data_IF_464475855461
#
_entry.id   IF_464475855461
#
_cell.length_a   1.000
_cell.length_b   1.000
_cell.length_c   1.000
_cell.angle_alpha   90.00
_cell.angle_beta   90.00
_cell.angle_gamma   90.00
#
_symmetry.space_group_name_H-M   'P 1'
#
loop_
_entity.id
_entity.type
_entity.pdbx_description
1 polymer ?
#
# COMPACT_ATOMS: atom_id res chain seq x y z
N UNK A 1 -39.57 0.00 -16.96
CA UNK A 1 -39.39 -1.83 -17.50
C UNK A 1 -37.41 -1.63 -17.54
N UNK A 2 -36.89 -2.88 -17.11
CA UNK A 2 -37.27 -4.09 -16.70
C UNK A 2 -35.35 -4.49 -15.66
N UNK A 3 -36.40 -5.23 -14.87
CA UNK A 3 -34.79 -5.53 -13.55
C UNK A 3 -34.75 -7.15 -14.38
N UNK A 4 -33.68 -7.23 -14.12
CA UNK A 4 -32.97 -8.77 -14.25
C UNK A 4 -32.28 -8.94 -13.28
N UNK A 5 -32.50 -9.96 -12.71
CA UNK A 5 -31.66 -10.58 -11.06
C UNK A 5 -31.16 -11.87 -11.80
N UNK A 6 -30.13 -12.27 -11.35
CA UNK A 6 -29.31 -13.56 -11.68
C UNK A 6 -28.73 -13.57 -10.58
N UNK A 7 -28.78 -14.20 -9.46
CA UNK A 7 -29.24 -15.33 -9.52
C UNK A 7 -27.74 -16.25 -8.70
N UNK A 8 -27.32 -16.29 -7.13
CA UNK A 8 -26.52 -17.08 -6.21
C UNK A 8 -26.64 -18.55 -6.42
N UNK A 9 -25.29 -19.13 -6.56
CA UNK A 9 -25.42 -20.10 -6.91
C UNK A 9 -24.33 -21.16 -5.80
N UNK A 10 -24.83 -21.85 -4.70
CA UNK A 10 -24.15 -22.27 -3.67
C UNK A 10 -23.45 -23.83 -4.13
N UNK A 11 -21.92 -23.71 -3.62
CA UNK A 11 -21.39 -24.83 -4.12
C UNK A 11 -21.19 -25.76 -2.44
N UNK A 12 -22.07 -26.88 -3.19
CA UNK A 12 -21.75 -28.02 -1.81
C UNK A 12 -20.97 -28.65 -1.86
N UNK A 13 -19.86 -28.69 -0.64
CA UNK A 13 -19.36 -29.49 -0.14
C UNK A 13 -19.52 -30.61 0.59
N UNK A 14 -19.32 -32.09 -0.17
CA UNK A 14 -19.67 -33.25 0.72
C UNK A 14 -18.39 -33.47 1.40
N UNK A 15 -18.54 -33.90 2.48
CA UNK A 15 -17.79 -34.51 3.39
C UNK A 15 -17.79 -35.49 3.61
N UNK A 16 -17.04 -36.68 2.96
CA UNK A 16 -16.93 -38.06 3.45
C UNK A 16 -16.40 -38.44 4.96
N UNK A 17 -17.14 -39.09 5.87
CA UNK A 17 -17.29 -39.40 7.26
C UNK A 17 -16.86 -40.76 6.58
N UNK A 18 -15.91 -41.15 7.49
CA UNK A 18 -15.17 -42.79 7.45
C UNK A 18 -15.37 -42.88 8.43
N UNK A 19 -16.21 -44.04 9.28
CA UNK A 19 -16.99 -44.67 10.45
C UNK A 19 -15.84 -46.23 10.49
N UNK A 20 -14.70 -45.47 11.72
CA UNK A 20 -13.81 -46.69 12.35
C UNK A 20 -14.40 -47.65 13.04
N UNK A 21 -14.47 -48.80 12.84
CA UNK A 21 -15.21 -49.78 14.03
C UNK A 21 -14.45 -50.09 14.99
N UNK A 22 -14.64 -50.03 16.32
CA UNK A 22 -14.17 -50.23 17.71
C UNK A 22 -14.44 -52.00 17.55
N UNK A 23 -13.78 -52.72 17.89
CA UNK A 23 -13.40 -54.35 18.31
C UNK A 23 -13.44 -54.66 19.63
N UNK A 24 -14.11 -55.27 20.56
CA UNK A 24 -14.13 -55.58 22.02
C UNK A 24 -12.94 -55.84 22.71
N UNK A 25 -12.72 -55.57 23.91
CA UNK A 25 -11.76 -55.98 25.18
C UNK A 25 -12.07 -57.92 24.90
N UNK A 26 -11.28 -58.56 25.73
CA UNK A 26 -11.17 -59.62 26.29
C UNK A 26 -10.87 -59.15 28.38
N UNK A 27 -11.13 -59.75 29.12
CA UNK A 27 -11.36 -60.35 31.06
C UNK A 27 -10.92 -61.23 30.78
N UNK A 28 -9.48 -61.25 31.62
CA UNK A 28 -9.34 -62.41 32.55
C UNK A 28 -7.78 -61.81 32.86
N UNK A 29 -7.79 -61.91 34.61
CA UNK A 29 -8.26 -62.69 35.80
C UNK A 29 -6.90 -62.76 36.72
N UNK A 30 -6.78 -62.46 38.00
CA UNK A 30 -6.23 -62.63 39.16
C UNK A 30 -4.96 -62.35 39.76
N UNK A 31 -4.61 -62.47 40.89
CA UNK A 31 -3.84 -62.49 41.85
C UNK A 31 -3.02 -61.66 42.23
N UNK A 32 -2.64 -60.93 43.26
CA UNK A 32 -2.85 -61.45 44.88
C UNK A 32 -0.87 -60.97 45.13
N UNK A 33 -1.25 -60.19 47.07
CA UNK A 33 -0.65 -59.75 47.43
C UNK A 33 0.01 -58.64 48.09
N UNK A 34 -0.84 -58.12 48.74
CA UNK A 34 0.81 -57.65 50.30
C UNK A 34 1.21 -56.42 49.94
N UNK A 35 0.37 -55.51 50.75
CA UNK A 35 0.83 -55.25 52.25
C UNK A 35 2.01 -54.61 52.38
N UNK A 36 2.38 -53.53 52.51
CA UNK A 36 2.95 -52.76 53.19
C UNK A 36 3.22 -51.11 53.16
N UNK A 37 2.56 -50.88 54.52
CA UNK A 37 2.98 -49.09 54.77
C UNK A 37 4.01 -48.83 54.96
N UNK A 38 4.67 -47.63 54.19
CA UNK A 38 5.74 -46.55 54.75
C UNK A 38 4.52 -45.06 54.13
N UNK A 39 4.03 -44.79 55.88
CA UNK A 39 4.01 -43.67 56.39
C UNK A 39 5.46 -43.26 56.41
N UNK A 40 5.99 -41.87 56.17
CA UNK A 40 7.12 -40.57 56.35
C UNK A 40 8.25 -40.40 55.55
N UNK A 41 7.68 -39.79 54.42
CA UNK A 41 8.84 -38.84 54.37
C UNK A 41 8.13 -37.97 53.23
N UNK A 42 7.84 -36.38 53.55
CA UNK A 42 7.71 -35.63 52.41
C UNK A 42 8.92 -35.19 51.89
N UNK A 43 8.92 -34.53 50.87
CA UNK A 43 9.52 -34.24 50.10
C UNK A 43 8.67 -32.56 49.37
N UNK A 44 9.87 -31.86 49.85
CA UNK A 44 9.09 -30.40 49.36
C UNK A 44 9.49 -29.97 48.00
N UNK A 45 8.40 -30.54 46.80
CA UNK A 45 8.51 -30.57 45.73
C UNK A 45 7.21 -30.11 44.94
N UNK A 46 6.80 -29.46 45.96
CA UNK A 46 5.56 -27.91 45.53
C UNK A 46 6.39 -26.74 45.61
N UNK A 47 7.90 -26.11 45.55
CA UNK A 47 8.03 -25.03 44.91
C UNK A 47 8.06 -25.06 43.83
N UNK A 48 6.90 -24.37 43.09
CA UNK A 48 6.77 -24.18 42.00
C UNK A 48 8.08 -23.14 41.53
N UNK A 49 8.98 -23.42 40.50
CA UNK A 49 10.08 -22.77 40.34
C UNK A 49 9.67 -21.54 39.89
N UNK A 50 10.44 -20.44 40.76
CA UNK A 50 10.39 -18.71 40.67
C UNK A 50 10.51 -18.46 39.06
N UNK A 51 11.41 -19.54 37.98
CA UNK A 51 11.31 -19.75 36.48
C UNK A 51 9.91 -19.21 36.14
N UNK A 52 8.97 -20.11 36.74
CA UNK A 52 7.43 -19.84 35.99
C UNK A 52 7.14 -18.75 36.30
N UNK A 53 7.03 -18.21 36.98
CA UNK A 53 6.56 -16.99 37.41
C UNK A 53 7.29 -15.38 36.88
N UNK A 54 8.59 -15.69 36.75
CA UNK A 54 9.24 -15.00 35.37
C UNK A 54 9.03 -15.03 33.75
N UNK A 55 8.80 -16.02 33.61
CA UNK A 55 8.31 -16.60 31.97
C UNK A 55 6.52 -15.97 31.97
N UNK A 56 5.51 -16.45 32.90
CA UNK A 56 4.56 -15.77 32.46
C UNK A 56 4.62 -14.07 32.97
N UNK A 57 5.48 -13.60 33.35
CA UNK A 57 5.17 -12.06 33.95
C UNK A 57 6.36 -11.78 32.30
N UNK A 58 7.26 -12.25 31.69
CA UNK A 58 7.80 -11.81 30.24
C UNK A 58 6.52 -12.17 29.22
N UNK A 59 5.61 -13.34 29.44
CA UNK A 59 4.83 -13.62 28.20
C UNK A 59 3.67 -12.15 28.23
N UNK A 60 2.91 -12.24 29.66
CA UNK A 60 2.16 -10.95 29.39
C UNK A 60 2.83 -9.60 29.28
N UNK A 61 4.21 -9.21 29.36
CA UNK A 61 4.82 -8.28 28.75
C UNK A 61 4.87 -7.96 26.96
N UNK A 62 5.34 -9.35 26.63
CA UNK A 62 5.41 -9.99 25.28
C UNK A 62 4.07 -9.40 24.79
N UNK A 63 2.78 -9.96 25.27
CA UNK A 63 1.42 -9.74 24.79
C UNK A 63 0.98 -8.33 24.52
N UNK A 64 1.39 -7.81 25.99
CA UNK A 64 0.77 -6.43 26.01
C UNK A 64 1.43 -5.37 24.94
N UNK A 65 2.91 -5.74 24.69
CA UNK A 65 3.60 -4.88 23.84
C UNK A 65 3.07 -4.86 22.36
N UNK A 66 2.79 -6.29 21.83
CA UNK A 66 2.13 -6.74 20.81
C UNK A 66 0.93 -6.16 20.22
N UNK A 67 0.13 -6.18 21.64
CA UNK A 67 -1.27 -5.16 21.24
C UNK A 67 -1.26 -4.18 21.31
N UNK A 68 -0.26 -3.20 21.83
CA UNK A 68 0.13 -1.89 21.71
C UNK A 68 0.40 -1.67 20.59
N UNK A 69 1.19 -2.56 19.64
CA UNK A 69 1.78 -2.44 18.75
C UNK A 69 0.65 -2.55 17.27
N UNK A 70 -0.08 -3.59 17.58
CA UNK A 70 -1.20 -3.84 16.95
C UNK A 70 -2.15 -2.91 16.88
N UNK A 71 -2.15 -2.33 18.16
CA UNK A 71 -3.70 -1.50 17.68
C UNK A 71 -2.87 -0.41 17.29
N UNK A 72 -2.17 0.53 17.24
CA UNK A 72 -1.39 1.39 16.72
C UNK A 72 -1.10 0.98 15.36
N UNK A 73 -1.00 0.56 14.48
CA UNK A 73 -0.66 -0.23 12.65
C UNK A 73 -2.12 -0.29 12.75
N UNK A 74 -3.39 -0.91 13.33
CA UNK A 74 -4.60 -0.76 13.22
C UNK A 74 -5.02 0.67 12.69
N UNK A 75 -4.93 1.00 13.49
CA UNK A 75 -5.31 2.61 13.47
C UNK A 75 -4.96 3.20 12.19
N UNK A 76 -3.76 3.24 12.29
CA UNK A 76 -2.60 3.30 10.53
C UNK A 76 -2.84 2.73 9.57
N UNK A 77 -3.66 2.15 9.64
CA UNK A 77 -4.04 1.26 8.62
C UNK A 77 -5.86 1.76 8.13
N UNK A 78 -6.45 1.71 9.11
CA UNK A 78 -7.58 2.91 8.65
C UNK A 78 -7.69 4.10 8.27
N UNK A 79 -6.58 4.83 9.15
CA UNK A 79 -6.41 6.28 8.49
C UNK A 79 -6.17 6.66 7.52
N UNK A 80 -5.72 5.78 6.32
CA UNK A 80 -5.08 5.28 5.46
C UNK A 80 -6.31 6.47 4.17
N UNK A 81 -5.76 7.49 3.47
CA UNK A 81 -6.01 7.95 2.14
C UNK A 81 -6.98 7.62 1.29
N UNK A 82 -8.23 7.36 1.17
CA UNK A 82 -8.48 6.61 -0.17
C UNK A 82 -8.51 7.87 -1.72
N UNK A 83 -9.20 7.09 -2.54
CA UNK A 83 -9.83 8.43 -3.65
C UNK A 83 -10.99 9.13 -3.58
N UNK A 84 -11.73 8.39 -2.76
CA UNK A 84 -13.36 9.30 -2.03
C UNK A 84 -13.13 9.79 -1.10
N UNK A 85 -12.02 9.57 0.04
CA UNK A 85 -11.64 10.37 0.84
C UNK A 85 -10.89 11.84 0.57
N UNK A 86 -10.57 12.27 -0.30
CA UNK A 86 -9.90 13.14 -1.14
C UNK A 86 -10.79 13.77 -2.55
N UNK A 87 -11.80 13.49 -3.13
CA UNK A 87 -12.56 14.07 -3.59
C UNK A 87 -13.73 14.36 -2.30
N UNK A 88 -14.06 14.00 -1.64
CA UNK A 88 -14.88 14.72 -0.44
C UNK A 88 -14.67 15.36 0.05
N UNK A 89 -12.95 15.45 0.39
CA UNK A 89 -12.18 16.78 1.04
C UNK A 89 -12.39 18.11 0.15
N UNK A 90 -12.11 17.43 -1.25
CA UNK A 90 -11.91 18.66 -2.39
C UNK A 90 -13.26 19.39 -1.95
N UNK A 91 -14.31 18.67 -2.39
CA UNK A 91 -15.98 19.51 -2.38
C UNK A 91 -16.06 20.14 -1.06
N UNK A 92 -15.60 19.94 0.05
CA UNK A 92 -15.91 20.76 1.14
C UNK A 92 -14.91 21.63 1.51
N UNK A 93 -13.87 21.61 0.56
CA UNK A 93 -12.98 22.68 0.92
C UNK A 93 -12.31 23.64 -0.18
N UNK A 94 -13.42 24.43 -0.91
CA UNK A 94 -13.13 24.48 -2.58
C UNK A 94 -11.55 26.09 -2.64
N UNK A 95 -10.78 25.91 -2.97
CA UNK A 95 -9.89 26.91 -2.94
C UNK A 95 -10.60 28.22 -3.30
N UNK A 96 -11.28 28.02 -4.11
CA UNK A 96 -11.65 29.90 -4.16
C UNK A 96 -12.53 30.62 -2.86
N UNK A 97 -12.88 29.86 -2.44
CA UNK A 97 -13.55 30.90 -0.57
C UNK A 97 -12.28 30.94 0.06
N UNK A 98 -11.20 30.47 -0.26
CA UNK A 98 -10.31 30.55 1.04
C UNK A 98 -8.43 31.06 0.97
N UNK A 99 -8.10 32.01 1.43
CA UNK A 99 -7.25 32.70 0.66
C UNK A 99 -5.48 32.65 2.49
N UNK A 100 -4.52 33.09 1.87
CA UNK A 100 -3.53 32.80 2.86
C UNK A 100 -3.09 31.99 3.62
N UNK A 101 -3.08 31.65 4.74
CA UNK A 101 -2.95 30.25 5.78
C UNK A 101 -3.63 29.38 5.42
N UNK A 102 -5.34 29.47 5.28
CA UNK A 102 -6.04 28.63 5.15
C UNK A 102 -5.85 27.69 4.23
N UNK A 103 -5.79 28.60 2.79
CA UNK A 103 -5.67 28.10 1.44
C UNK A 103 -4.59 27.16 1.34
N UNK A 104 -3.10 27.91 1.84
CA UNK A 104 -2.20 27.20 1.94
C UNK A 104 -1.96 25.38 2.66
N UNK A 105 -2.59 25.68 3.94
CA UNK A 105 -3.16 23.82 4.87
C UNK A 105 -3.80 23.35 3.95
N UNK A 106 -4.69 23.83 2.89
CA UNK A 106 -5.74 22.86 2.08
C UNK A 106 -5.00 22.28 1.36
N UNK A 107 -3.97 23.34 0.58
CA UNK A 107 -2.83 22.51 -0.47
C UNK A 107 -1.49 21.17 0.19
N UNK A 108 -1.14 22.07 1.18
CA UNK A 108 -0.71 20.61 1.91
C UNK A 108 -0.93 19.90 2.61
N UNK A 109 -2.33 19.73 2.71
CA UNK A 109 -3.18 18.19 2.99
C UNK A 109 -3.26 17.56 2.32
N UNK A 110 -3.71 18.25 0.63
CA UNK A 110 -4.05 17.27 -0.26
C UNK A 110 -3.19 16.70 -0.84
N UNK A 111 -1.84 17.09 -0.63
CA UNK A 111 -0.55 16.61 -1.16
C UNK A 111 -0.12 15.36 -0.13
N UNK A 112 -0.48 15.51 1.51
CA UNK A 112 -0.43 14.92 1.87
C UNK A 112 -1.14 13.43 1.72
N UNK A 113 -2.23 13.60 1.39
CA UNK A 113 -2.87 12.82 1.03
C UNK A 113 -3.06 12.19 0.07
N UNK A 114 -2.23 12.88 -1.39
CA UNK A 114 -2.30 12.29 -2.90
C UNK A 114 -1.00 11.60 -2.56
N UNK A 115 0.13 11.80 -1.48
CA UNK A 115 1.48 10.96 -1.25
C UNK A 115 1.19 9.83 -0.58
N UNK A 116 -0.19 9.46 0.44
CA UNK A 116 -0.77 8.55 1.51
C UNK A 116 -1.72 7.25 0.17
N UNK A 117 -2.05 7.99 -1.03
CA UNK A 117 -3.00 6.93 -1.73
C UNK A 117 -2.08 5.70 -2.32
N UNK A 118 -2.65 4.77 -2.84
CA UNK A 118 -1.81 3.72 -2.65
C UNK A 118 -2.29 3.81 -4.91
N UNK A 119 -1.75 3.04 -5.57
CA UNK A 119 -1.52 3.20 -7.28
C UNK A 119 -3.69 2.83 -7.79
N UNK A 120 -3.56 1.76 -7.23
CA UNK A 120 -5.48 1.47 -7.41
C UNK A 120 -5.76 2.76 -7.30
N UNK A 121 -5.62 3.85 -5.99
CA UNK A 121 -6.56 4.58 -5.75
C UNK A 121 -6.46 5.96 -6.52
N UNK A 122 -5.65 6.07 -6.73
CA UNK A 122 -4.92 7.12 -8.07
C UNK A 122 -4.82 7.20 -9.17
N UNK A 123 -5.34 5.62 -9.67
CA UNK A 123 -5.69 5.27 -10.92
C UNK A 123 -7.23 5.84 -11.35
N UNK A 124 -7.85 5.42 -10.30
CA UNK A 124 -9.59 5.79 -10.13
C UNK A 124 -9.58 7.30 -9.95
N UNK A 125 -8.50 8.33 -9.31
CA UNK A 125 -8.85 9.29 -9.56
C UNK A 125 -7.82 10.42 -10.97
N UNK A 126 -7.52 9.33 -11.91
CA UNK A 126 -7.39 9.63 -13.01
C UNK A 126 -8.55 9.85 -14.09
N UNK A 127 -9.80 9.14 -13.96
CA UNK A 127 -10.47 9.42 -14.26
C UNK A 127 -11.79 10.29 -13.92
N UNK A 128 -11.79 11.18 -12.89
CA UNK A 128 -12.61 11.72 -12.31
C UNK A 128 -12.66 13.37 -12.70
N UNK A 129 -11.19 13.56 -12.81
CA UNK A 129 -10.60 15.07 -13.47
C UNK A 129 -10.27 15.85 -12.05
N UNK A 130 -11.19 15.59 -10.92
CA UNK A 130 -11.32 16.85 -9.92
C UNK A 130 -9.74 17.10 -9.30
N UNK A 131 -8.81 15.95 -9.09
CA UNK A 131 -7.19 16.38 -9.02
C UNK A 131 -6.39 17.14 -10.02
N UNK A 132 -6.97 17.32 -11.41
CA UNK A 132 -6.31 17.99 -12.15
C UNK A 132 -7.33 19.46 -11.88
N UNK A 133 -8.21 19.35 -12.08
CA UNK A 133 -8.74 21.16 -12.15
C UNK A 133 -8.74 21.62 -10.42
N UNK A 134 -8.11 21.05 -9.46
CA UNK A 134 -7.95 21.75 -8.16
C UNK A 134 -6.75 22.01 -8.48
N UNK A 135 -5.76 21.29 -9.11
CA UNK A 135 -4.31 21.73 -9.61
C UNK A 135 -3.87 22.81 -10.84
N UNK A 136 -4.60 22.84 -11.54
CA UNK A 136 -4.88 23.57 -12.27
C UNK A 136 -5.81 25.55 -11.71
N UNK A 137 -6.38 25.32 -10.62
CA UNK A 137 -7.19 26.25 -9.99
C UNK A 137 -5.71 26.78 -8.77
N UNK A 138 -4.70 26.13 -8.96
CA UNK A 138 -3.64 27.09 -8.34
C UNK A 138 -2.79 28.15 -8.92
N UNK A 139 -2.38 28.97 -8.18
CA UNK A 139 -1.03 29.78 -8.65
C UNK A 139 0.26 29.09 -8.91
N UNK A 140 0.95 29.84 -9.88
CA UNK A 140 2.15 28.72 -10.62
C UNK A 140 2.80 28.48 -9.20
N UNK A 141 3.24 29.85 -8.42
CA UNK A 141 3.91 29.47 -7.05
C UNK A 141 3.02 28.55 -5.85
N UNK A 142 2.11 28.02 -6.18
CA UNK A 142 1.56 27.26 -5.24
C UNK A 142 1.68 26.03 -5.99
N UNK A 143 1.35 25.80 -7.51
CA UNK A 143 1.80 24.68 -8.11
C UNK A 143 3.11 24.19 -7.86
N UNK A 144 4.26 25.36 -7.84
CA UNK A 144 5.66 24.58 -7.59
C UNK A 144 6.03 24.23 -6.32
N UNK A 145 4.65 24.57 -5.86
CA UNK A 145 5.69 23.97 -4.29
C UNK A 145 4.30 22.78 -3.85
N UNK A 146 3.33 22.47 -4.26
CA UNK A 146 2.53 21.56 -5.02
C UNK A 146 3.68 20.34 -5.08
N UNK A 147 4.06 20.69 -6.11
CA UNK A 147 4.91 18.97 -7.01
C UNK A 147 5.73 19.12 -6.17
N UNK A 148 7.03 19.65 -5.41
CA UNK A 148 7.80 19.24 -4.55
C UNK A 148 7.52 18.64 -3.85
N UNK A 149 6.23 19.00 -3.06
CA UNK A 149 6.30 17.82 -2.18
C UNK A 149 5.08 16.67 -2.80
N UNK A 150 4.80 16.48 -3.65
CA UNK A 150 3.95 15.34 -4.29
C UNK A 150 5.32 14.02 -5.50
N UNK A 151 5.61 15.07 -6.28
CA UNK A 151 6.69 14.34 -7.16
C UNK A 151 7.52 13.73 -6.56
N UNK A 152 8.41 13.52 -5.68
CA UNK A 152 9.39 12.58 -5.06
C UNK A 152 8.58 11.52 -4.86
N UNK A 153 7.53 11.38 -3.84
CA UNK A 153 6.44 10.12 -3.84
C UNK A 153 5.95 9.45 -4.75
N UNK A 154 5.73 10.08 -5.95
CA UNK A 154 4.86 9.72 -6.86
C UNK A 154 5.90 8.93 -7.81
N UNK A 155 7.05 9.27 -8.24
CA UNK A 155 8.25 8.23 -8.94
C UNK A 155 8.83 7.93 -8.46
N UNK A 156 9.20 7.44 -6.77
CA UNK A 156 9.48 6.82 -6.09
C UNK A 156 8.53 5.69 -6.31
N UNK A 157 7.23 5.58 -6.41
CA UNK A 157 6.28 4.77 -5.78
C UNK A 157 6.22 3.87 -7.27
N UNK A 158 6.24 4.71 -8.72
CA UNK A 158 6.39 4.19 -10.21
C UNK A 158 7.53 3.22 -10.33
N UNK A 159 8.67 3.92 -9.63
CA UNK A 159 10.24 3.06 -9.63
C UNK A 159 9.89 1.49 -8.86
N UNK A 160 9.37 1.57 -7.92
CA UNK A 160 9.36 0.60 -7.35
C UNK A 160 8.40 -0.32 -7.75
N UNK A 161 7.47 0.39 -8.39
CA UNK A 161 6.29 -0.70 -9.07
C UNK A 161 7.08 -1.36 -10.55
N UNK A 162 7.45 -0.32 -11.35
CA UNK A 162 8.36 -1.00 -12.66
C UNK A 162 9.57 -1.90 -12.17
N UNK A 163 10.44 -2.08 -11.33
CA UNK A 163 11.37 -2.62 -10.63
C UNK A 163 10.72 -4.00 -10.53
N UNK A 164 9.56 -3.96 -9.81
CA UNK A 164 8.91 -5.19 -9.41
C UNK A 164 8.49 -6.28 -10.63
N UNK A 165 7.89 -5.32 -12.09
CA UNK A 165 7.76 -5.72 -12.74
C UNK A 165 8.33 -7.08 -13.83
N UNK A 166 7.53 -8.41 -14.32
CA UNK A 166 8.55 -8.80 -15.21
C UNK A 166 9.23 -8.34 -16.67
N UNK A 167 10.47 -8.55 -17.25
CA UNK A 167 11.30 -8.00 -18.38
C UNK A 167 10.52 -8.05 -19.58
N UNK A 168 9.21 -8.60 -19.88
CA UNK A 168 8.72 -8.73 -21.02
C UNK A 168 7.60 -7.77 -20.87
N UNK A 169 6.85 -7.23 -19.72
CA UNK A 169 6.12 -6.30 -18.72
C UNK A 169 6.78 -4.83 -18.69
N UNK A 170 7.94 -4.92 -18.74
CA UNK A 170 8.56 -3.63 -18.16
C UNK A 170 8.72 -3.43 -20.18
N UNK A 171 8.77 -3.81 -20.84
CA UNK A 171 9.54 -3.92 -22.38
C UNK A 171 7.76 -3.35 -23.09
N UNK A 172 6.75 -3.80 -22.92
CA UNK A 172 5.53 -3.28 -23.24
C UNK A 172 5.16 -2.07 -23.07
N UNK A 173 5.35 -1.81 -21.50
CA UNK A 173 5.03 -0.82 -20.88
C UNK A 173 5.68 0.37 -21.35
N UNK A 174 7.07 0.12 -21.49
CA UNK A 174 8.10 1.42 -22.40
C UNK A 174 7.94 1.35 -23.71
N UNK A 175 7.19 0.51 -24.78
CA UNK A 175 6.80 0.52 -25.92
C UNK A 175 5.81 1.57 -26.08
N UNK A 176 4.71 1.27 -25.17
CA UNK A 176 3.32 2.35 -24.33
C UNK A 176 3.63 3.44 -24.18
N UNK A 177 4.54 3.61 -23.58
CA UNK A 177 5.21 4.71 -22.94
C UNK A 177 5.80 5.67 -24.24
N UNK A 178 6.65 5.33 -25.00
CA UNK A 178 7.60 5.46 -26.15
C UNK A 178 5.90 5.86 -27.51
N UNK A 179 5.20 5.04 -27.92
CA UNK A 179 4.24 5.02 -28.69
C UNK A 179 3.41 6.49 -28.21
N UNK A 180 2.99 6.45 -26.83
CA UNK A 180 2.45 7.57 -26.57
C UNK A 180 3.20 9.11 -26.53
N UNK A 181 4.57 9.16 -26.18
CA UNK A 181 5.33 10.15 -26.57
C UNK A 181 5.80 10.96 -27.69
N UNK A 182 5.80 10.30 -28.68
CA UNK A 182 5.74 10.15 -30.04
C UNK A 182 4.66 10.72 -30.35
N UNK A 183 3.41 10.26 -30.22
CA UNK A 183 1.93 11.00 -30.17
C UNK A 183 1.35 12.55 -30.15
N UNK A 184 2.30 12.79 -29.15
CA UNK A 184 2.35 13.94 -28.68
C UNK A 184 3.56 14.76 -28.75
N UNK A 185 4.34 14.66 -29.68
CA UNK A 185 5.49 15.15 -30.26
C UNK A 185 4.79 16.77 -30.73
N UNK A 186 5.60 18.11 -30.79
CA UNK A 186 5.10 18.61 -30.60
C UNK A 186 3.80 19.21 -30.19
N UNK A 187 2.81 18.90 -29.36
CA UNK A 187 1.56 19.30 -28.93
C UNK A 187 2.36 19.99 -27.49
N UNK A 188 1.66 21.06 -27.27
CA UNK A 188 1.49 22.19 -26.14
C UNK A 188 1.36 21.12 -24.70
N UNK A 189 2.23 21.47 -23.72
CA UNK A 189 2.46 21.33 -22.28
C UNK A 189 0.82 21.42 -21.93
N UNK A 190 0.55 20.28 -20.84
CA UNK A 190 -0.72 19.86 -20.65
C UNK A 190 -1.11 21.37 -19.80
N UNK A 191 -2.54 21.95 -19.65
CA UNK A 191 -3.32 22.94 -18.80
C UNK A 191 -2.64 23.32 -17.53
N UNK A 192 -2.12 24.24 -17.39
CA UNK A 192 -1.54 24.70 -16.13
C UNK A 192 -0.08 23.89 -15.34
N UNK A 193 0.52 23.57 -16.51
CA UNK A 193 1.86 23.65 -16.82
C UNK A 193 2.55 24.76 -17.44
N UNK A 194 3.67 25.50 -16.89
CA UNK A 194 4.75 25.82 -17.61
C UNK A 194 5.95 25.60 -17.76
N UNK A 195 6.61 25.78 -18.79
CA UNK A 195 7.82 25.01 -19.20
C UNK A 195 8.77 24.87 -17.75
N UNK A 196 8.72 25.88 -17.27
CA UNK A 196 9.53 25.39 -15.77
C UNK A 196 8.91 24.22 -14.99
N UNK A 197 8.05 24.26 -14.68
CA UNK A 197 7.15 23.35 -13.72
C UNK A 197 7.36 22.16 -14.83
N UNK A 198 7.21 21.77 -16.23
CA UNK A 198 7.64 20.88 -16.67
C UNK A 198 8.97 20.16 -16.67
N UNK A 199 10.04 21.20 -16.43
CA UNK A 199 11.98 21.22 -16.49
C UNK A 199 11.94 20.65 -14.82
N UNK A 200 10.68 20.97 -14.29
CA UNK A 200 11.01 20.46 -12.58
C UNK A 200 10.68 19.31 -12.75
N UNK A 201 9.74 18.99 -13.27
CA UNK A 201 9.20 17.35 -13.19
C UNK A 201 10.43 16.42 -13.66
N UNK A 202 10.70 16.76 -15.00
CA UNK A 202 11.43 16.30 -15.54
C UNK A 202 13.05 15.96 -15.41
N UNK A 203 13.83 17.07 -14.40
CA UNK A 203 14.80 17.23 -13.67
C UNK A 203 14.66 15.95 -12.03
N UNK A 204 13.63 16.40 -11.43
CA UNK A 204 13.20 15.51 -10.48
C UNK A 204 12.57 13.58 -11.01
N UNK A 205 12.12 13.80 -12.27
CA UNK A 205 12.10 12.09 -12.79
C UNK A 205 13.17 11.71 -12.81
N UNK A 206 14.10 12.73 -13.39
CA UNK A 206 15.46 12.18 -14.08
C UNK A 206 16.52 11.46 -12.80
N UNK A 207 16.13 12.38 -11.63
CA UNK A 207 17.32 12.53 -10.64
C UNK A 207 16.49 10.84 -9.66
N UNK A 208 15.34 10.85 -9.75
CA UNK A 208 15.01 9.57 -8.98
C UNK A 208 15.26 7.94 -9.55
N UNK A 209 14.90 8.10 -11.30
CA UNK A 209 15.17 7.40 -12.02
C UNK A 209 17.34 7.14 -11.91
N UNK A 210 18.24 7.47 -11.89
CA UNK A 210 19.06 7.91 -11.56
C UNK A 210 19.42 6.50 -10.17
N UNK A 211 19.05 7.25 -8.96
CA UNK A 211 18.56 6.83 -7.67
C UNK A 211 17.98 5.51 -7.25
N UNK A 212 17.17 5.27 -7.64
CA UNK A 212 15.66 4.26 -7.90
C UNK A 212 15.79 3.10 -8.89
N UNK A 213 16.39 3.34 -10.05
CA UNK A 213 16.35 2.49 -10.86
C UNK A 213 17.00 0.94 -11.07
N UNK A 214 16.52 -0.04 -10.76
CA UNK A 214 17.33 -0.92 -11.16
C UNK A 214 18.50 -1.48 -12.59
N UNK A 215 19.52 -2.04 -12.54
CA UNK A 215 20.31 -1.97 -13.41
C UNK A 215 19.52 -2.02 -15.10
N UNK A 216 18.67 -3.50 -14.49
CA UNK A 216 17.51 -3.83 -15.68
C UNK A 216 16.52 -2.74 -16.32
N UNK A 217 16.32 -2.14 -15.41
CA UNK A 217 14.97 -0.67 -15.39
C UNK A 217 16.00 -0.02 -16.09
N UNK A 218 17.23 0.62 -15.53
CA UNK A 218 18.05 1.80 -16.53
C UNK A 218 18.20 1.34 -18.08
N UNK A 219 18.53 0.51 -18.65
CA UNK A 219 18.62 -0.52 -19.78
C UNK A 219 17.16 -0.11 -20.41
N UNK A 220 16.07 -0.72 -20.18
CA UNK A 220 15.00 -0.69 -20.63
C UNK A 220 14.42 0.36 -20.67
N UNK A 221 14.72 1.55 -19.95
CA UNK A 221 13.53 2.79 -20.01
C UNK A 221 14.67 3.64 -21.00
N UNK A 222 16.22 3.77 -21.26
CA UNK A 222 16.57 4.62 -21.85
C UNK A 222 15.96 5.13 -23.56
N UNK A 223 15.28 4.21 -23.94
CA UNK A 223 15.10 4.90 -25.45
C UNK A 223 14.00 5.61 -24.67
N UNK A 224 13.28 5.50 -23.69
CA UNK A 224 12.02 6.48 -23.87
C UNK A 224 12.68 7.81 -23.00
N UNK A 225 13.55 7.80 -22.20
CA UNK A 225 14.43 9.17 -21.78
C UNK A 225 14.77 10.01 -22.69
N UNK A 226 15.24 9.36 -23.91
CA UNK A 226 16.04 9.87 -25.32
C UNK A 226 14.79 11.17 -25.85
N UNK A 227 13.56 9.99 -25.67
CA UNK A 227 12.05 10.78 -26.71
C UNK A 227 11.25 11.77 -26.22
N UNK A 228 11.67 11.44 -24.33
CA UNK A 228 11.51 12.62 -23.39
C UNK A 228 11.78 13.96 -23.87
N UNK A 229 13.81 13.67 -23.95
CA UNK A 229 14.53 14.75 -24.55
C UNK A 229 14.34 15.34 -25.95
N UNK A 230 14.14 14.73 -26.29
CA UNK A 230 13.56 15.18 -28.16
C UNK A 230 12.63 16.05 -28.38
N UNK A 231 10.98 15.67 -27.39
CA UNK A 231 9.96 16.27 -27.23
C UNK A 231 10.58 17.51 -26.44
N UNK A 232 11.16 17.64 -25.82
CA UNK A 232 11.85 18.78 -24.55
C UNK A 232 12.27 19.82 -25.58
N UNK A 233 13.18 19.54 -26.41
CA UNK A 233 13.97 20.21 -27.70
C UNK A 233 12.88 20.31 -28.52
N UNK A 234 11.58 20.17 -28.63
CA UNK A 234 11.13 20.66 -30.06
C UNK A 234 9.89 21.36 -29.16
N UNK A 235 10.05 22.35 -28.33
CA UNK A 235 9.29 23.22 -27.41
C UNK A 235 10.21 24.20 -26.99
N UNK A 236 11.54 24.11 -27.13
CA UNK A 236 12.16 25.26 -27.57
C UNK A 236 12.33 26.01 -29.01
#
# INVERSE_FOLDING_TARGET
MNREKKACKSVVCKTHSTRVRFRPKPAQSRRGGELAARRGLFPKLWQIPSCMKIWRNVLLVLVLVWAVAGSIIYGVRQARPTAQSLTVYLEKHPLATESGTKRAKIITRVGNMLNGLSLEDRQTLRGDGVTRDFFISLTPAEQANFLDATLPAGFKQIMEAFNKMEPEKRKEFVNRALAEAKKRQGEAPPAGLNDQLVQKMVNQGLNTFYAEASANAKLDLAPLIEQMQRNLQSLR
#
